data_IF_916542464281
#
_entry.id   IF_916542464281
#
_cell.length_a   1.000
_cell.length_b   1.000
_cell.length_c   1.000
_cell.angle_alpha   90.00
_cell.angle_beta   90.00
_cell.angle_gamma   90.00
#
_symmetry.space_group_name_H-M   'P 1'
#
loop_
_entity.id
_entity.type
_entity.pdbx_description
1 polymer ?
#
# COMPACT_ATOMS: atom_id res chain seq x y z
N UNK A 1 -0.15 -28.51 -1.23
CA UNK A 1 -1.71 -28.65 -1.57
C UNK A 1 -2.25 -29.65 -0.20
N UNK A 2 -3.02 -29.02 0.60
CA UNK A 2 -4.02 -29.61 1.40
C UNK A 2 -4.67 -29.99 1.02
N UNK A 3 -4.58 -31.46 1.02
CA UNK A 3 -5.84 -32.00 0.72
C UNK A 3 -7.20 -32.27 1.31
N UNK A 4 -8.29 -31.49 0.40
CA UNK A 4 -9.77 -31.85 0.90
C UNK A 4 -10.31 -30.53 0.90
N UNK A 5 -9.61 -29.49 0.31
CA UNK A 5 -10.12 -28.16 0.49
C UNK A 5 -9.85 -27.74 -1.06
N UNK A 6 -11.01 -27.83 -1.67
CA UNK A 6 -10.79 -27.39 -3.52
C UNK A 6 -11.16 -26.06 -3.33
N UNK A 7 -10.13 -25.03 -2.44
CA UNK A 7 -10.61 -23.51 -2.76
C UNK A 7 -9.41 -23.26 -3.91
N UNK A 8 -10.08 -22.75 -4.84
CA UNK A 8 -9.09 -22.36 -5.96
C UNK A 8 -8.64 -21.24 -5.52
N UNK A 9 -7.12 -20.79 -5.81
CA UNK A 9 -6.69 -19.42 -5.70
C UNK A 9 -6.40 -18.65 -6.46
N UNK A 10 -6.83 -16.91 -6.17
CA UNK A 10 -6.48 -15.89 -7.48
C UNK A 10 -5.20 -15.10 -6.74
N UNK A 11 -3.86 -15.37 -6.98
CA UNK A 11 -3.51 -14.02 -6.98
C UNK A 11 -3.14 -13.17 -7.63
N UNK A 12 -3.58 -11.69 -7.42
CA UNK A 12 -3.41 -10.73 -7.89
C UNK A 12 -1.81 -10.45 -7.26
N UNK A 13 -1.18 -9.50 -8.09
CA UNK A 13 0.22 -8.95 -8.06
C UNK A 13 -0.16 -7.58 -7.58
N UNK A 14 -0.06 -6.95 -6.42
CA UNK A 14 -0.29 -5.29 -6.10
C UNK A 14 0.96 -4.60 -6.50
N UNK A 15 1.33 -4.02 -7.99
CA UNK A 15 2.85 -3.37 -8.09
C UNK A 15 2.92 -1.50 -8.10
N UNK A 16 2.15 -1.45 -7.28
CA UNK A 16 1.69 -0.02 -7.28
C UNK A 16 1.61 0.26 -5.80
N UNK A 17 1.13 -0.62 -4.76
CA UNK A 17 0.75 -0.38 -3.42
C UNK A 17 1.96 -0.40 -2.65
N UNK A 18 2.33 -0.09 -1.45
CA UNK A 18 3.69 0.24 -0.90
C UNK A 18 3.01 -0.88 0.97
N UNK A 19 1.74 -0.94 0.82
CA UNK A 19 1.67 -1.74 2.11
C UNK A 19 1.62 -3.49 1.67
N UNK A 20 1.08 -3.83 0.44
CA UNK A 20 1.42 -5.40 0.25
C UNK A 20 1.99 -5.28 -1.57
N UNK A 21 2.55 -6.45 -1.28
CA UNK A 21 3.25 -6.85 -2.48
C UNK A 21 2.16 -7.57 -3.64
N UNK A 22 0.98 -8.99 -2.70
CA UNK A 22 0.16 -9.34 -3.00
C UNK A 22 -0.91 -9.65 -2.69
N UNK A 23 -2.08 -9.87 -3.22
CA UNK A 23 -3.64 -9.92 -2.78
C UNK A 23 -3.71 -11.65 -3.35
N UNK A 24 -4.15 -12.25 -2.15
CA UNK A 24 -4.37 -13.88 -2.01
C UNK A 24 -6.04 -13.83 -2.34
N UNK A 25 -6.93 -14.42 -2.85
CA UNK A 25 -8.21 -14.67 -2.82
C UNK A 25 -8.37 -16.00 -2.66
N UNK A 26 -8.98 -16.39 -1.64
CA UNK A 26 -10.01 -17.46 -2.03
C UNK A 26 -11.52 -17.90 -3.10
N UNK A 27 -11.26 -18.38 -3.87
CA UNK A 27 -12.08 -19.03 -4.55
C UNK A 27 -13.53 -20.05 -3.84
N UNK A 28 -14.58 -19.70 -3.24
CA UNK A 28 -15.44 -20.59 -2.97
C UNK A 28 -15.87 -21.74 -3.98
N UNK A 29 -15.46 -22.76 -3.55
CA UNK A 29 -15.74 -24.05 -4.21
C UNK A 29 -16.84 -24.44 -5.19
N UNK A 30 -18.01 -23.87 -4.39
CA UNK A 30 -19.66 -23.66 -5.40
C UNK A 30 -19.28 -22.76 -6.67
N UNK A 31 -18.30 -21.65 -6.71
CA UNK A 31 -18.12 -20.69 -7.72
C UNK A 31 -17.21 -20.81 -9.11
N UNK A 32 -16.11 -22.56 -8.61
CA UNK A 32 -15.41 -23.01 -9.47
C UNK A 32 -15.74 -23.58 -10.68
N UNK A 33 -17.16 -23.33 -11.48
CA UNK A 33 -17.64 -24.08 -12.59
C UNK A 33 -17.92 -22.44 -13.26
N UNK A 34 -17.35 -21.56 -13.15
CA UNK A 34 -17.14 -19.63 -13.58
C UNK A 34 -16.19 -19.89 -14.50
N UNK A 35 -16.17 -19.45 -15.65
CA UNK A 35 -15.20 -19.21 -16.33
C UNK A 35 -13.95 -18.70 -15.59
N UNK A 36 -12.67 -18.81 -15.85
CA UNK A 36 -11.16 -18.34 -14.91
C UNK A 36 -11.18 -16.99 -15.75
N UNK A 37 -11.98 -16.34 -16.63
CA UNK A 37 -11.70 -14.60 -17.09
C UNK A 37 -12.95 -13.88 -16.19
N UNK A 38 -14.07 -15.00 -15.90
CA UNK A 38 -15.26 -13.78 -15.29
C UNK A 38 -14.39 -13.72 -13.46
N UNK A 39 -14.07 -15.40 -13.13
CA UNK A 39 -13.31 -15.03 -11.70
C UNK A 39 -12.23 -14.25 -11.49
N UNK A 40 -11.34 -13.89 -12.42
CA UNK A 40 -10.14 -13.13 -12.18
C UNK A 40 -10.51 -11.58 -12.69
N UNK A 41 -11.68 -11.37 -13.43
CA UNK A 41 -12.44 -9.89 -13.36
C UNK A 41 -12.72 -9.49 -11.81
N UNK A 42 -13.67 -10.47 -11.18
CA UNK A 42 -14.23 -9.84 -10.09
C UNK A 42 -13.30 -10.68 -8.83
N UNK A 43 -12.35 -10.98 -9.15
CA UNK A 43 -11.09 -10.86 -8.18
C UNK A 43 -10.21 -9.38 -8.26
N UNK A 44 -9.89 -9.05 -9.64
CA UNK A 44 -9.23 -7.70 -9.55
C UNK A 44 -10.68 -6.30 -9.76
N UNK A 45 -11.30 -6.30 -9.26
CA UNK A 45 -12.54 -5.53 -8.85
C UNK A 45 -12.66 -5.64 -7.31
N UNK A 46 -12.89 -6.41 -7.03
CA UNK A 46 -12.44 -6.63 -4.98
C UNK A 46 -11.39 -6.33 -4.76
N UNK A 47 -9.92 -6.86 -5.60
CA UNK A 47 -8.80 -6.13 -5.26
C UNK A 47 -8.40 -4.70 -5.34
N UNK A 48 -9.07 -4.14 -6.43
CA UNK A 48 -8.97 -2.09 -6.48
C UNK A 48 -10.25 -1.69 -5.42
N UNK A 49 -11.47 -2.34 -4.75
CA UNK A 49 -11.92 -2.11 -3.89
C UNK A 49 -11.44 -1.73 -2.79
N UNK A 50 -10.76 -2.82 -2.64
CA UNK A 50 -9.92 -2.81 -1.15
C UNK A 50 -8.22 -1.94 -0.82
N UNK A 51 -7.77 -1.97 -2.47
CA UNK A 51 -6.85 -1.41 -2.48
C UNK A 51 -7.43 0.48 -2.18
N UNK A 52 -8.26 0.64 -3.02
CA UNK A 52 -9.15 2.04 -3.48
C UNK A 52 -8.23 2.22 -5.31
N UNK A 53 -9.15 2.72 -5.89
CA UNK A 53 -8.29 3.32 -7.14
C UNK A 53 -7.74 4.56 -6.89
N UNK A 54 -7.54 4.88 -5.74
CA UNK A 54 -6.32 6.33 -5.38
C UNK A 54 -5.76 6.27 -4.48
N UNK A 55 -5.30 5.39 -3.41
CA UNK A 55 -5.19 5.70 -2.14
C UNK A 55 -3.49 5.22 -1.97
N UNK A 56 -2.38 5.40 -2.75
CA UNK A 56 -1.66 5.96 -1.59
C UNK A 56 -0.37 6.68 -2.81
N UNK A 57 -0.92 7.51 -3.56
CA UNK A 57 -0.21 8.49 -4.11
C UNK A 57 -0.62 10.10 -3.32
N UNK A 58 -1.56 9.73 -1.90
CA UNK A 58 -1.24 11.17 -1.44
C UNK A 58 -0.97 11.25 -0.09
N UNK A 59 -0.17 10.22 0.77
CA UNK A 59 0.35 10.12 1.90
C UNK A 59 2.28 10.11 1.54
N UNK A 60 2.84 10.51 0.11
CA UNK A 60 3.80 11.05 0.59
C UNK A 60 3.97 12.34 0.00
N UNK A 61 2.93 13.07 1.00
CA UNK A 61 3.52 14.54 1.27
C UNK A 61 4.32 14.15 2.66
N UNK A 62 5.44 13.05 2.57
CA UNK A 62 6.16 13.15 4.04
C UNK A 62 6.42 14.67 3.82
N UNK A 63 6.20 14.74 4.95
CA UNK A 63 6.07 16.53 5.68
C UNK A 63 7.56 17.18 5.01
N UNK A 64 8.18 17.11 4.14
CA UNK A 64 9.12 18.09 3.56
C UNK A 64 9.23 19.68 3.78
N UNK A 65 7.69 20.19 4.18
CA UNK A 65 7.87 21.54 4.74
C UNK A 65 8.30 21.12 6.09
N UNK A 66 8.17 20.33 7.38
CA UNK A 66 8.21 20.04 8.38
C UNK A 66 9.51 19.71 8.32
N UNK A 67 10.17 19.23 8.06
CA UNK A 67 11.69 18.37 7.91
C UNK A 67 12.13 19.64 7.46
N UNK A 68 12.48 20.82 7.08
CA UNK A 68 12.91 21.65 6.27
C UNK A 68 12.57 22.66 7.66
N UNK A 69 11.44 22.59 8.05
CA UNK A 69 11.35 23.49 8.85
C UNK A 69 12.25 23.42 10.04
N UNK A 70 12.20 21.77 10.63
CA UNK A 70 12.95 21.59 12.04
C UNK A 70 14.74 21.96 11.48
N UNK A 71 15.18 21.36 10.51
CA UNK A 71 16.55 21.55 9.98
C UNK A 71 16.67 23.30 9.93
N UNK A 72 16.08 23.93 9.57
CA UNK A 72 16.26 25.34 9.81
C UNK A 72 15.92 25.83 11.19
N UNK A 73 14.97 25.93 12.31
CA UNK A 73 14.80 26.20 13.08
C UNK A 73 16.34 25.13 14.22
N UNK A 74 16.64 24.33 13.85
CA UNK A 74 18.26 23.68 14.46
C UNK A 74 19.07 24.49 14.35
N UNK A 75 19.42 24.95 12.94
CA UNK A 75 20.20 25.51 12.57
C UNK A 75 20.29 26.87 13.23
N UNK A 76 19.38 27.57 13.26
CA UNK A 76 19.24 28.86 13.70
C UNK A 76 19.15 29.15 15.14
N UNK A 77 19.12 28.10 16.23
CA UNK A 77 19.22 27.77 17.15
C UNK A 77 20.66 28.01 17.67
N UNK A 78 21.55 26.33 16.90
CA UNK A 78 22.74 26.59 17.29
C UNK A 78 23.88 27.98 16.45
N UNK A 79 23.30 28.82 15.51
CA UNK A 79 23.62 29.91 15.28
C UNK A 79 23.64 31.43 16.60
N UNK A 80 22.57 31.35 17.07
CA UNK A 80 22.30 31.10 18.10
C UNK A 80 23.01 31.54 19.24
N UNK A 81 23.02 30.72 19.67
CA UNK A 81 23.64 29.85 21.19
C UNK A 81 25.78 30.39 20.68
N UNK A 82 25.83 30.16 19.46
CA UNK A 82 27.11 30.67 18.78
C UNK A 82 27.51 31.78 19.55
N UNK A 83 26.95 32.48 18.36
CA UNK A 83 26.84 34.16 19.00
C UNK A 83 26.04 34.33 20.32
N UNK A 84 25.67 33.97 21.23
CA UNK A 84 25.71 34.10 22.94
C UNK A 84 26.90 33.52 23.57
N UNK A 85 27.63 32.75 22.99
CA UNK A 85 28.96 31.87 23.50
C UNK A 85 30.34 32.55 23.55
N UNK A 86 29.92 33.66 22.41
CA UNK A 86 31.00 34.38 21.61
C UNK A 86 31.06 35.90 22.14
#
# INVERSE_FOLDING_TARGET
>A
MLKGINKQIIEIKCTENECFDKILLFVNANKNHLHPDILRKNAVDIASAITGDKMFSTNRKFNFAAMISTIMGVALLVMLLIALCM
#
